data_IF_738419745381
#
_entry.id   IF_738419745381
#
_cell.length_a   1.000
_cell.length_b   1.000
_cell.length_c   1.000
_cell.angle_alpha   90.00
_cell.angle_beta   90.00
_cell.angle_gamma   90.00
#
_symmetry.space_group_name_H-M   'P 1'
#
loop_
_entity.id
_entity.type
_entity.pdbx_description
1 polymer ?
#
# COMPACT_ATOMS: atom_id res chain seq x y z
N UNK A 1 0.71 13.23 3.59
CA UNK A 1 1.61 13.09 2.74
C UNK A 1 1.90 14.40 1.30
N UNK A 2 3.11 14.61 0.85
CA UNK A 2 2.83 15.84 0.20
C UNK A 2 2.36 15.62 -1.14
N UNK A 3 1.86 16.83 -2.25
CA UNK A 3 1.31 16.48 -3.52
C UNK A 3 2.07 16.05 -4.33
N UNK A 4 2.35 15.04 -5.00
CA UNK A 4 3.46 14.36 -5.69
C UNK A 4 2.80 14.49 -7.46
N UNK A 5 3.86 15.06 -8.34
CA UNK A 5 3.40 14.85 -9.87
C UNK A 5 4.00 13.76 -10.13
N UNK A 6 3.47 14.15 -12.01
CA UNK A 6 4.11 13.02 -12.51
C UNK A 6 5.54 13.06 -13.01
N UNK A 7 5.94 14.92 -12.82
CA UNK A 7 7.32 15.22 -12.54
C UNK A 7 8.57 14.52 -11.78
N UNK A 8 7.62 15.03 -10.84
CA UNK A 8 8.78 14.44 -9.28
C UNK A 8 8.71 13.13 -9.03
N UNK A 9 7.85 12.51 -9.33
CA UNK A 9 7.12 10.50 -9.43
C UNK A 9 8.65 10.41 -10.34
N UNK A 10 8.59 10.64 -11.58
CA UNK A 10 9.71 10.34 -12.43
C UNK A 10 11.04 9.98 -11.62
N UNK A 11 11.41 11.42 -10.95
CA UNK A 11 12.93 11.71 -10.59
C UNK A 11 12.89 11.00 -8.94
N UNK A 12 11.54 10.50 -8.03
CA UNK A 12 11.47 9.22 -7.38
C UNK A 12 12.02 8.31 -7.62
N UNK A 13 11.57 8.00 -9.15
CA UNK A 13 12.00 6.36 -9.75
C UNK A 13 13.53 6.97 -10.41
N UNK A 14 13.94 7.87 -10.84
CA UNK A 14 15.24 7.60 -11.05
C UNK A 14 16.04 7.45 -10.07
N UNK A 15 16.07 7.46 -8.94
CA UNK A 15 16.74 7.75 -7.75
C UNK A 15 17.01 6.57 -6.62
N UNK A 16 15.59 5.05 -7.44
CA UNK A 16 15.37 4.67 -6.60
C UNK A 16 16.01 3.00 -7.86
N UNK A 17 15.92 1.67 -6.56
CA UNK A 17 17.01 1.12 -6.92
C UNK A 17 15.81 -0.04 -7.95
N UNK A 18 14.45 0.52 -8.11
CA UNK A 18 13.35 -0.34 -8.84
C UNK A 18 13.86 -0.91 -10.09
N UNK A 19 13.78 -1.91 -10.68
CA UNK A 19 14.29 -2.44 -11.91
C UNK A 19 13.34 -1.71 -12.78
N UNK A 20 14.32 -1.44 -14.16
CA UNK A 20 13.71 -0.43 -14.84
C UNK A 20 12.62 -1.12 -15.89
N UNK A 21 12.55 -2.47 -15.99
CA UNK A 21 10.90 -2.89 -16.51
C UNK A 21 9.73 -2.44 -16.05
N UNK A 22 10.16 -2.46 -14.53
CA UNK A 22 8.92 -2.26 -13.76
C UNK A 22 8.34 -0.21 -13.83
N UNK A 23 9.18 0.18 -13.40
CA UNK A 23 9.43 1.70 -13.88
C UNK A 23 8.85 1.86 -15.12
N UNK A 24 9.29 1.20 -16.61
CA UNK A 24 8.52 1.37 -17.30
C UNK A 24 6.87 1.40 -17.77
N UNK A 25 6.09 0.76 -16.71
CA UNK A 25 5.54 -0.20 -16.96
C UNK A 25 4.24 0.50 -15.97
N UNK A 26 4.59 1.20 -14.64
CA UNK A 26 3.71 2.34 -14.17
C UNK A 26 2.82 2.81 -14.69
N UNK A 27 1.56 3.09 -14.27
CA UNK A 27 0.78 3.86 -14.68
C UNK A 27 0.39 4.89 -13.94
N UNK A 28 1.32 6.13 -13.34
CA UNK A 28 1.08 6.83 -12.40
C UNK A 28 -0.47 7.61 -12.84
N UNK A 29 -0.65 8.61 -13.57
CA UNK A 29 -1.71 9.07 -13.79
C UNK A 29 -3.03 8.26 -13.55
N UNK A 30 -3.45 7.02 -14.05
CA UNK A 30 -4.37 6.46 -13.74
C UNK A 30 -4.56 5.62 -12.74
N UNK A 31 -3.63 4.99 -11.91
CA UNK A 31 -3.54 5.14 -10.65
C UNK A 31 -3.98 5.80 -9.21
N UNK A 32 -3.76 7.43 -9.88
CA UNK A 32 -3.89 8.88 -9.07
C UNK A 32 -5.01 9.40 -9.57
N UNK A 33 -5.65 8.80 -10.19
CA UNK A 33 -6.99 9.79 -11.19
C UNK A 33 -8.01 9.92 -10.09
N UNK A 34 -8.05 9.49 -9.20
CA UNK A 34 -9.58 9.39 -8.34
C UNK A 34 -8.90 10.04 -7.04
N UNK A 35 -7.93 10.60 -6.63
CA UNK A 35 -7.74 11.40 -5.91
C UNK A 35 -7.50 12.75 -6.21
N UNK A 36 -8.34 13.51 -5.18
CA UNK A 36 -8.19 15.25 -5.26
C UNK A 36 -6.81 15.46 -4.81
N UNK A 37 -6.86 16.88 -5.08
CA UNK A 37 -5.98 17.61 -4.55
C UNK A 37 -5.66 17.92 -2.79
N UNK A 38 -6.64 17.45 -2.17
CA UNK A 38 -6.80 17.80 -1.08
C UNK A 38 -6.47 16.32 -0.10
N UNK A 39 -6.78 15.34 -0.60
CA UNK A 39 -6.93 13.73 -0.42
C UNK A 39 -5.03 13.24 -0.22
N UNK A 40 -4.06 14.08 -0.79
CA UNK A 40 -3.04 13.62 -0.69
C UNK A 40 -2.09 14.21 0.97
N UNK A 41 -2.91 14.97 1.91
CA UNK A 41 -2.33 15.28 2.89
C UNK A 41 -2.34 14.49 3.96
N UNK A 42 -3.83 13.64 3.75
CA UNK A 42 -4.36 12.29 4.07
C UNK A 42 -3.67 10.89 3.82
N UNK A 43 -2.75 10.81 2.83
CA UNK A 43 -2.38 9.54 2.56
C UNK A 43 -1.03 9.14 2.98
N UNK A 44 -0.63 8.28 3.52
CA UNK A 44 0.39 7.77 3.94
C UNK A 44 0.98 6.66 3.04
N UNK A 45 0.17 5.95 2.31
CA UNK A 45 0.46 4.46 0.91
C UNK A 45 -0.52 5.00 -0.12
N UNK A 46 -0.01 5.18 -1.30
CA UNK A 46 -0.51 5.15 -2.21
C UNK A 46 0.06 4.31 -3.35
N UNK A 47 -0.98 3.24 -3.97
CA UNK A 47 -0.12 2.09 -5.11
C UNK A 47 -0.20 2.11 -6.21
N UNK A 48 1.07 2.04 -6.80
CA UNK A 48 0.88 3.01 -8.41
C UNK A 48 1.47 1.60 -9.12
N UNK A 49 0.16 1.08 -9.86
CA UNK A 49 0.61 0.10 -10.57
C UNK A 49 0.47 -0.23 -12.42
N UNK A 50 0.85 -1.47 -12.73
CA UNK A 50 0.91 -1.35 -13.96
C UNK A 50 -0.47 -1.45 -14.56
N UNK A 51 -0.56 -2.16 -15.66
CA UNK A 51 -1.97 -1.99 -16.24
C UNK A 51 -2.81 -3.22 -15.97
N UNK A 52 -2.19 -4.39 -15.36
CA UNK A 52 -2.68 -5.67 -15.59
C UNK A 52 -3.06 -5.16 -13.69
N UNK A 53 -2.38 -4.52 -12.58
CA UNK A 53 -2.29 -4.13 -11.34
C UNK A 53 -2.04 -5.03 -10.42
N UNK A 54 -1.73 -6.33 -11.03
CA UNK A 54 -0.35 -6.78 -10.43
C UNK A 54 0.99 -6.61 -10.13
N UNK A 55 1.69 -6.47 -10.43
CA UNK A 55 3.05 -5.39 -10.05
C UNK A 55 2.71 -4.29 -9.85
N UNK A 56 3.55 -3.98 -9.22
CA UNK A 56 3.67 -2.16 -9.16
C UNK A 56 4.69 -1.42 -7.90
N UNK A 57 4.32 -0.08 -7.36
CA UNK A 57 5.37 0.36 -6.42
C UNK A 57 3.73 0.83 -4.96
N UNK A 58 4.93 0.77 -4.51
CA UNK A 58 3.78 1.35 -2.92
C UNK A 58 4.89 2.74 -3.06
N UNK A 59 4.03 3.71 -2.95
CA UNK A 59 5.02 4.87 -2.57
C UNK A 59 3.95 5.57 -1.24
N UNK A 60 4.80 5.54 -0.41
CA UNK A 60 5.02 5.82 0.94
C UNK A 60 5.44 7.42 1.72
N UNK A 61 4.68 7.56 2.31
CA UNK A 61 5.14 9.26 3.30
C UNK A 61 4.84 8.86 4.31
N UNK A 62 6.37 9.11 4.71
CA UNK A 62 6.33 9.09 6.26
C UNK A 62 6.87 9.61 6.80
N UNK A 63 6.67 10.12 7.97
CA UNK A 63 7.37 11.41 9.02
C UNK A 63 7.58 12.31 7.34
N UNK A 64 8.88 12.64 7.31
CA UNK A 64 9.66 13.67 6.42
C UNK A 64 10.13 13.09 5.29
N UNK A 65 9.83 11.98 4.87
CA UNK A 65 10.49 10.65 3.81
C UNK A 65 9.53 10.06 3.31
N UNK A 66 9.91 9.85 1.67
CA UNK A 66 9.39 9.33 0.75
C UNK A 66 9.85 7.87 0.69
N UNK A 67 9.35 6.66 0.03
CA UNK A 67 9.65 5.10 0.12
C UNK A 67 9.00 4.55 -1.27
N UNK A 68 9.90 4.20 -1.98
CA UNK A 68 9.47 3.29 -2.80
C UNK A 68 9.47 2.20 -3.01
N UNK A 69 8.44 1.32 -2.61
CA UNK A 69 8.44 -0.30 -2.45
C UNK A 69 8.24 -1.00 -3.67
N UNK A 70 8.46 -1.85 -4.61
CA UNK A 70 8.20 -2.83 -5.79
C UNK A 70 7.50 -3.87 -4.79
N UNK A 71 6.31 -3.90 -5.77
CA UNK A 71 5.50 -5.24 -5.28
C UNK A 71 4.75 -6.21 -6.38
N UNK A 72 4.48 -7.40 -5.94
CA UNK A 72 3.96 -8.37 -6.75
C UNK A 72 2.40 -8.20 -5.88
N UNK A 73 1.24 -8.25 -6.78
CA UNK A 73 -0.07 -8.16 -6.53
C UNK A 73 -0.83 -9.42 -6.55
N UNK A 74 -1.68 -9.93 -6.04
CA UNK A 74 -2.94 -11.17 -6.04
C UNK A 74 -3.80 -10.90 -5.47
N UNK A 75 -4.80 -11.08 -6.30
CA UNK A 75 -6.32 -10.94 -5.41
C UNK A 75 -6.26 -12.71 -5.14
N UNK A 76 -7.02 -12.34 -3.78
CA UNK A 76 -7.26 -13.68 -2.91
C UNK A 76 -8.58 -14.72 -3.90
N UNK A 77 -8.12 -15.77 -4.89
CA UNK A 77 -9.09 -16.61 -5.45
C UNK A 77 -10.28 -17.66 -3.69
N UNK A 78 -11.13 -17.79 -4.72
CA UNK A 78 -11.62 -19.26 -3.23
C UNK A 78 -10.64 -20.26 -2.87
N UNK A 79 -10.66 -20.76 -1.74
CA UNK A 79 -9.93 -22.11 -1.59
C UNK A 79 -9.85 -22.79 -2.36
N UNK A 80 -8.90 -23.99 -2.65
CA UNK A 80 -8.73 -24.90 -3.67
C UNK A 80 -9.26 -25.92 -2.71
N UNK A 81 -9.48 -26.13 -1.42
CA UNK A 81 -10.29 -27.63 -0.53
C UNK A 81 -11.42 -27.21 -0.59
N UNK A 82 -12.22 -25.86 -0.52
CA UNK A 82 -13.59 -25.63 0.26
C UNK A 82 -14.46 -25.24 -1.12
N UNK A 83 -13.81 -24.12 -2.07
CA UNK A 83 -14.36 -23.55 -3.13
C UNK A 83 -14.80 -22.58 -2.65
N UNK A 84 -14.28 -22.21 -1.40
CA UNK A 84 -15.20 -20.96 -0.59
C UNK A 84 -13.85 -19.64 -0.35
N UNK A 85 -14.62 -18.39 -0.22
CA UNK A 85 -13.98 -17.38 -0.32
C UNK A 85 -13.16 -17.24 1.41
N UNK A 86 -12.20 -16.85 1.86
CA UNK A 86 -11.68 -16.69 3.14
C UNK A 86 -11.88 -15.14 3.40
N UNK A 87 -12.71 -15.06 4.65
CA UNK A 87 -12.59 -13.50 5.07
C UNK A 87 -10.82 -13.05 5.52
N UNK A 88 -10.17 -12.21 5.48
CA UNK A 88 -8.86 -11.79 6.29
C UNK A 88 -8.63 -10.56 6.75
N UNK A 89 -8.24 -10.19 7.96
CA UNK A 89 -7.51 -9.22 8.81
C UNK A 89 -6.78 -8.53 7.52
N UNK A 90 -6.68 -7.32 7.31
CA UNK A 90 -5.21 -6.74 6.16
C UNK A 90 -4.26 -7.07 7.32
N UNK A 91 -3.22 -6.92 6.97
CA UNK A 91 -1.71 -6.78 7.73
C UNK A 91 -1.13 -5.66 8.24
N UNK A 92 -1.84 -4.65 7.02
CA UNK A 92 -1.70 -2.69 7.24
C UNK A 92 -2.62 -2.49 8.24
N UNK A 93 -3.62 -2.10 7.83
CA UNK A 93 -4.64 -1.03 8.66
C UNK A 93 -5.69 -2.23 8.96
N UNK A 94 -5.87 -3.06 9.24
CA UNK A 94 -6.37 -4.42 10.11
C UNK A 94 -7.83 -4.25 9.51
N UNK A 95 -8.55 -4.00 8.63
CA UNK A 95 -9.53 -3.88 8.10
C UNK A 95 -9.74 -5.20 7.96
N UNK A 96 -10.46 -5.64 8.58
CA UNK A 96 -11.17 -7.06 7.95
C UNK A 96 -12.21 -6.90 6.12
N UNK A 97 -11.81 -7.88 5.50
CA UNK A 97 -12.31 -8.03 3.58
C UNK A 97 -12.64 -9.63 4.21
N UNK A 98 -13.55 -9.01 3.49
CA UNK A 98 -14.30 -10.00 2.89
C UNK A 98 -13.69 -11.17 1.66
N UNK A 99 -13.55 -11.98 1.48
CA UNK A 99 -12.75 -12.82 0.34
C UNK A 99 -12.51 -12.40 -0.99
N UNK A 100 -13.85 -11.76 -1.58
CA UNK A 100 -13.93 -10.76 -2.64
C UNK A 100 -12.62 -9.99 -2.70
N UNK A 101 -12.71 -9.17 -1.64
CA UNK A 101 -12.10 -8.01 -1.50
C UNK A 101 -10.90 -8.17 -0.77
N UNK A 102 -10.34 -9.13 -0.56
CA UNK A 102 -8.79 -9.82 0.18
C UNK A 102 -7.53 -9.56 -1.41
N UNK A 103 -6.65 -9.39 -1.17
CA UNK A 103 -5.34 -9.43 -1.92
C UNK A 103 -4.22 -9.83 -0.79
N UNK A 104 -2.84 -10.67 -1.50
CA UNK A 104 -1.72 -10.91 -1.12
C UNK A 104 -0.89 -9.78 -1.94
N UNK A 105 -0.20 -8.69 -1.11
CA UNK A 105 1.50 -8.58 -1.39
C UNK A 105 2.55 -8.65 -1.32
N UNK A 106 3.25 -9.09 -1.81
CA UNK A 106 4.67 -9.92 -2.32
C UNK A 106 5.60 -8.56 -2.14
N UNK A 107 6.63 -8.55 -1.75
CA UNK A 107 7.63 -7.59 -1.13
C UNK A 107 9.10 -8.81 -1.86
N UNK A 108 9.86 -8.09 -2.48
CA UNK A 108 10.82 -9.23 -3.11
C UNK A 108 12.43 -8.32 -2.42
N UNK A 109 12.86 -8.63 -1.23
CA UNK A 109 14.42 -7.98 -0.31
C UNK A 109 15.47 -7.79 -2.09
N UNK A 110 14.94 -7.23 -2.45
CA UNK A 110 16.94 -7.15 -3.42
C UNK A 110 18.05 -6.98 -2.60
N UNK A 111 18.06 -6.54 -1.22
CA UNK A 111 19.64 -5.98 -0.95
C UNK A 111 19.98 -7.35 0.36
N UNK A 112 19.25 -7.82 0.92
CA UNK A 112 19.15 -8.93 1.83
C UNK A 112 19.65 -9.96 1.39
N UNK A 113 19.42 -10.70 -0.16
CA UNK A 113 19.17 -11.84 -0.27
C UNK A 113 17.87 -13.06 0.49
N UNK A 114 17.42 -12.53 1.57
CA UNK A 114 16.37 -13.02 2.15
C UNK A 114 14.86 -13.23 1.29
N UNK A 115 14.29 -13.88 1.55
CA UNK A 115 13.32 -14.78 0.67
C UNK A 115 12.00 -13.87 0.67
N UNK A 116 11.32 -13.48 -0.09
CA UNK A 116 10.23 -12.83 -0.81
C UNK A 116 9.01 -12.64 0.82
N UNK A 117 8.78 -11.45 0.66
CA UNK A 117 7.95 -11.00 2.25
C UNK A 117 6.42 -11.33 2.02
N UNK A 118 5.17 -11.67 1.90
CA UNK A 118 4.10 -11.95 1.69
C UNK A 118 3.03 -11.30 2.63
N UNK A 119 2.24 -10.53 2.14
CA UNK A 119 1.21 -9.98 3.10
C UNK A 119 -0.13 -10.24 3.07
N UNK A 120 -1.54 -10.47 3.78
CA UNK A 120 -2.73 -10.39 3.72
C UNK A 120 -2.80 -8.92 3.84
N UNK A 121 -3.76 -8.30 2.82
CA UNK A 121 -4.04 -6.95 2.28
C UNK A 121 -5.09 -6.97 1.45
N UNK A 122 -5.99 -5.69 2.11
CA UNK A 122 -6.91 -4.95 1.63
C UNK A 122 -6.81 -5.22 -0.37
N UNK A 123 -7.82 -5.42 -0.83
CA UNK A 123 -7.48 -5.68 -2.56
C UNK A 123 -7.84 -4.49 -3.54
N UNK A 124 -8.44 -3.59 -2.83
CA UNK A 124 -7.57 -2.44 -3.77
C UNK A 124 -6.55 -1.46 -2.91
N UNK A 125 -5.66 -1.87 -1.87
CA UNK A 125 -4.93 -0.96 -1.27
C UNK A 125 -4.83 0.13 -0.83
N UNK A 126 -6.17 0.62 -0.37
CA UNK A 126 -6.98 2.04 0.15
C UNK A 126 -6.88 2.18 2.07
N UNK A 127 -5.46 1.56 2.02
CA UNK A 127 -5.00 1.08 3.52
C UNK A 127 -5.45 2.55 4.33
N UNK A 128 -4.91 3.96 3.88
CA UNK A 128 -4.94 5.08 4.34
C UNK A 128 -6.51 6.20 4.19
N UNK A 129 -7.03 5.18 3.45
CA UNK A 129 -8.60 5.66 3.41
C UNK A 129 -9.82 4.91 4.25
N UNK A 130 -8.85 3.64 4.94
CA UNK A 130 -9.63 1.98 5.49
C UNK A 130 -8.93 2.75 7.36
N UNK A 131 -8.15 3.47 7.61
CA UNK A 131 -8.01 3.93 9.00
C UNK A 131 -8.85 4.74 9.33
N UNK A 132 -9.38 5.75 8.31
CA UNK A 132 -10.37 6.86 8.62
C UNK A 132 -11.72 6.49 8.54
N UNK A 133 -12.16 5.27 8.33
CA UNK A 133 -13.65 5.09 7.85
C UNK A 133 -13.92 5.63 7.04
N UNK A 134 -13.30 5.74 6.00
CA UNK A 134 -13.56 6.40 4.38
C UNK A 134 -14.53 5.54 3.76
N UNK A 135 -14.30 4.11 3.79
CA UNK A 135 -15.00 3.33 2.56
C UNK A 135 -16.13 2.18 3.41
N UNK A 136 -16.36 1.97 2.45
CA UNK A 136 -17.48 1.01 2.86
C UNK A 136 -17.26 -0.35 3.67
N UNK A 137 -15.51 -0.67 3.20
CA UNK A 137 -15.01 -2.00 3.89
C UNK A 137 -14.79 -1.60 5.40
N UNK A 138 -14.23 -0.24 5.45
CA UNK A 138 -13.91 -0.30 7.02
C UNK A 138 -14.95 -0.19 8.01
N UNK A 139 -16.00 0.44 7.57
CA UNK A 139 -17.34 0.72 8.41
C UNK A 139 -17.68 -0.65 8.78
N UNK A 140 -17.92 -1.98 7.83
CA UNK A 140 -18.13 -3.03 7.89
C UNK A 140 -16.67 -3.55 8.84
N UNK A 141 -15.61 -3.88 8.82
CA UNK A 141 -14.79 -4.02 9.70
C UNK A 141 -14.75 -3.87 11.19
N UNK A 142 -15.61 -2.73 11.10
CA UNK A 142 -15.56 -2.29 12.87
C UNK A 142 -16.66 -2.96 13.33
N UNK A 143 -17.62 -3.13 12.84
CA UNK A 143 -19.06 -3.76 13.31
C UNK A 143 -18.61 -5.55 13.45
N UNK A 144 -17.77 -6.00 12.44
CA UNK A 144 -17.29 -7.58 12.61
C UNK A 144 -16.35 -7.26 13.34
N UNK A 145 -15.16 -6.81 13.86
CA UNK A 145 -14.37 -7.04 14.70
C UNK A 145 -14.65 -6.37 15.94
N UNK A 146 -15.79 -5.71 16.24
CA UNK A 146 -16.23 -4.87 17.54
C UNK A 146 -15.46 -4.16 18.25
N UNK A 147 -14.36 -3.38 16.89
CA UNK A 147 -13.26 -2.66 17.01
C UNK A 147 -13.89 -0.97 17.80
N UNK A 148 -12.84 -0.99 19.25
CA UNK A 148 -13.63 0.95 19.42
C UNK A 148 -12.05 1.58 19.84
N UNK A 149 -11.48 1.34 18.87
CA UNK A 149 -10.32 2.47 18.64
C UNK A 149 -11.15 3.32 17.31
N UNK A 150 -10.73 4.65 17.79
CA UNK A 150 -10.89 6.06 17.24
C UNK A 150 -9.95 5.61 15.74
N UNK A 151 -9.80 7.08 15.23
CA UNK A 151 -9.36 6.82 13.81
C UNK A 151 -8.08 7.42 13.93
N UNK A 152 -7.75 8.03 14.75
CA UNK A 152 -6.46 8.80 15.76
C UNK A 152 -5.74 7.44 15.42
N UNK A 153 -5.82 6.23 16.81
CA UNK A 153 -5.31 5.51 17.35
C UNK A 153 -5.10 4.59 15.91
N UNK A 154 -5.88 4.17 14.77
CA UNK A 154 -5.50 3.45 13.59
C UNK A 154 -5.00 4.22 13.13
N UNK A 155 -4.74 5.45 12.73
CA UNK A 155 -3.45 5.92 12.00
C UNK A 155 -2.40 5.65 12.18
N UNK A 156 -2.47 5.52 13.35
CA UNK A 156 -0.57 5.80 14.43
C UNK A 156 -0.57 4.08 14.23
N UNK A 157 -1.61 3.12 14.52
CA UNK A 157 -1.00 1.28 14.01
C UNK A 157 -0.81 1.37 12.96
N UNK A 158 -1.19 2.21 11.95
CA UNK A 158 -0.60 1.87 10.85
C UNK A 158 0.39 2.75 10.14
N UNK A 159 0.88 3.34 10.70
CA UNK A 159 2.46 4.69 10.88
C UNK A 159 3.22 3.35 11.24
N UNK A 160 3.04 2.90 11.91
CA UNK A 160 3.85 2.10 13.20
C UNK A 160 4.26 1.00 12.32
N UNK A 161 3.52 0.19 11.53
CA UNK A 161 3.14 -1.08 10.90
C UNK A 161 4.03 -0.64 9.29
N UNK A 162 3.77 0.84 9.01
CA UNK A 162 4.37 0.90 7.53
C UNK A 162 6.13 1.24 7.91
N UNK A 163 6.59 1.88 9.19
CA UNK A 163 7.74 1.85 9.33
C UNK A 163 8.68 0.70 9.65
N UNK A 164 7.48 -0.27 10.21
CA UNK A 164 7.92 -1.29 10.25
C UNK A 164 8.54 -2.66 9.26
N UNK A 165 7.34 -2.06 7.99
CA UNK A 165 7.72 -2.65 6.62
C UNK A 165 8.60 -1.77 6.36
N UNK A 166 9.15 -0.65 6.33
CA UNK A 166 10.59 -0.12 5.64
C UNK A 166 11.39 -0.24 6.01
N UNK A 167 11.67 -0.54 7.45
CA UNK A 167 13.09 -0.90 8.00
C UNK A 167 13.26 -2.55 8.48
N UNK A 168 12.05 -3.43 7.56
CA UNK A 168 12.32 -4.76 7.51
C UNK A 168 12.76 -5.42 6.29
N UNK A 169 11.88 -4.34 5.16
CA UNK A 169 12.67 -4.47 4.12
C UNK A 169 13.91 -3.69 3.42
N UNK A 170 14.46 -2.99 4.60
CA UNK A 170 15.59 -2.16 4.47
C UNK A 170 15.48 -0.82 3.25
N UNK A 171 14.19 -0.59 3.21
CA UNK A 171 14.14 0.18 1.96
C UNK A 171 14.92 1.90 2.44
N UNK A 172 16.13 2.55 1.53
CA UNK A 172 16.34 3.74 1.60
C UNK A 172 15.42 4.76 1.35
N UNK A 173 14.83 5.66 2.43
CA UNK A 173 14.42 6.66 1.87
C UNK A 173 14.84 7.57 0.86
N UNK A 174 13.63 8.59 0.18
CA UNK A 174 14.28 9.08 -1.24
C UNK A 174 14.32 10.30 -0.41
N UNK A 175 15.15 11.18 -0.91
CA UNK A 175 15.16 13.06 -0.88
C UNK A 175 14.00 13.34 -1.00
N UNK A 176 13.50 14.41 -0.63
CA UNK A 176 12.85 15.38 -1.18
C UNK A 176 13.57 16.46 -1.95
N UNK A 177 13.89 16.83 -3.17
CA UNK A 177 14.27 18.13 -3.61
C UNK A 177 13.99 19.15 -3.10
N UNK A 178 15.43 19.75 -2.40
CA UNK A 178 15.36 21.04 -1.51
C UNK A 178 14.69 21.90 -2.44
N UNK A 179 13.56 22.68 -2.29
CA UNK A 179 12.73 24.13 -2.93
C UNK A 179 13.88 25.10 -2.89
#
# INVERSE_FOLDING_TARGET
>A
MQKIDLQFFNQLLDESDIKQRIKRELRFNTSISHLKDSDWLELEMIHISNRSGNVGVLLLGLATSIYLIPYEFKKIGPSASTGRQQPIICDFCRTWQSGTRAGTITFTNVKSGKSNVTYLCCGDLRCSDHVRSKTSASKTSRTQLREDMDNENRIDRFNERLDRLVNDLEITPLTLPEE
#
